data_IF_065746910383
#
_entry.id   IF_065746910383
#
_cell.length_a   1.000
_cell.length_b   1.000
_cell.length_c   1.000
_cell.angle_alpha   90.00
_cell.angle_beta   90.00
_cell.angle_gamma   90.00
#
_symmetry.space_group_name_H-M   'P 1'
#
loop_
_entity.id
_entity.type
_entity.pdbx_description
1 polymer ?
#
# COMPACT_ATOMS: atom_id res chain seq x y z
N UNK A 1 -8.28 7.41 34.73
CA UNK A 1 -7.36 8.24 34.32
C UNK A 1 -6.38 7.22 34.16
N UNK A 2 -5.35 6.49 33.44
CA UNK A 2 -4.64 6.07 33.13
C UNK A 2 -4.51 5.59 31.80
N UNK A 3 -4.11 6.33 30.15
CA UNK A 3 -3.85 5.72 29.62
C UNK A 3 -2.23 5.30 29.62
N UNK A 4 -2.51 3.91 28.92
CA UNK A 4 -1.07 3.06 29.00
C UNK A 4 -0.75 3.49 27.25
N UNK A 5 0.36 4.36 27.19
CA UNK A 5 0.92 4.41 25.98
C UNK A 5 2.16 3.85 25.52
N UNK A 6 1.46 2.10 24.27
CA UNK A 6 2.50 1.39 23.90
C UNK A 6 3.40 2.17 23.88
N UNK A 7 4.78 1.72 24.35
CA UNK A 7 6.52 2.44 23.75
C UNK A 7 6.37 1.71 22.23
N UNK A 8 6.43 2.20 21.45
CA UNK A 8 7.71 1.89 20.10
C UNK A 8 9.16 1.85 20.77
N UNK A 9 9.42 0.77 20.69
CA UNK A 9 11.18 0.12 20.86
C UNK A 9 11.72 0.80 19.86
N UNK A 10 12.21 2.02 19.76
CA UNK A 10 13.42 2.42 18.81
C UNK A 10 14.35 0.96 19.05
N UNK A 11 14.90 0.67 17.83
CA UNK A 11 16.10 -0.07 17.99
C UNK A 11 16.82 0.94 17.05
N UNK A 12 18.19 1.83 17.82
CA UNK A 12 18.85 2.29 17.37
C UNK A 12 19.85 1.29 16.57
N UNK A 13 20.47 2.12 15.62
CA UNK A 13 21.60 1.38 14.94
C UNK A 13 22.35 2.18 14.13
N UNK A 14 23.86 2.03 14.44
CA UNK A 14 25.22 2.76 13.88
C UNK A 14 24.75 3.07 12.13
N UNK A 15 25.85 3.88 11.50
CA UNK A 15 26.07 4.79 10.25
C UNK A 15 27.10 3.92 9.85
N UNK A 16 26.83 3.18 9.01
CA UNK A 16 27.26 2.88 7.07
C UNK A 16 26.45 2.65 6.58
N UNK A 17 26.06 3.78 5.40
CA UNK A 17 25.37 4.04 4.34
C UNK A 17 24.19 2.80 4.64
N UNK A 18 23.42 3.06 5.10
CA UNK A 18 22.01 2.18 4.95
C UNK A 18 21.22 2.71 3.46
N UNK A 19 21.19 1.38 3.15
CA UNK A 19 20.06 1.21 2.29
C UNK A 19 18.81 2.01 2.64
N UNK A 20 18.50 3.13 1.68
CA UNK A 20 17.21 4.45 2.64
C UNK A 20 15.57 2.99 2.47
N UNK A 21 15.48 2.00 2.04
CA UNK A 21 14.79 1.73 1.89
C UNK A 21 14.58 0.60 3.16
N UNK A 22 16.12 -0.24 3.26
CA UNK A 22 16.00 -0.57 4.80
C UNK A 22 16.08 0.03 6.23
N UNK A 23 16.42 1.62 5.63
CA UNK A 23 16.19 2.48 7.12
C UNK A 23 14.91 2.86 7.28
N UNK A 24 13.64 2.79 6.32
CA UNK A 24 12.29 2.68 6.50
C UNK A 24 12.03 1.26 7.38
N UNK A 25 12.35 0.24 6.80
CA UNK A 25 12.24 -1.19 7.40
C UNK A 25 12.71 -1.57 8.73
N UNK A 26 13.81 -0.87 9.11
CA UNK A 26 14.35 -0.94 10.70
C UNK A 26 13.34 -0.59 12.15
N UNK A 27 12.62 0.25 11.15
CA UNK A 27 11.54 1.20 12.51
C UNK A 27 10.68 0.33 12.51
N UNK A 28 10.36 -0.87 12.22
CA UNK A 28 9.27 -2.26 11.72
C UNK A 28 9.91 -3.29 12.60
N UNK A 29 11.12 -3.82 11.90
CA UNK A 29 11.47 -4.76 11.94
C UNK A 29 13.19 -5.35 12.05
N UNK A 30 13.71 -5.63 12.83
CA UNK A 30 14.56 -5.61 13.12
C UNK A 30 15.51 -6.26 12.08
N UNK A 31 16.43 -5.48 11.31
CA UNK A 31 17.40 -6.31 10.75
C UNK A 31 18.99 -6.76 11.18
N UNK A 32 18.77 -7.79 9.99
CA UNK A 32 20.03 -8.66 10.41
C UNK A 32 20.85 -8.28 9.85
N UNK A 33 21.82 -8.38 10.31
CA UNK A 33 23.64 -8.20 9.37
C UNK A 33 23.63 -9.03 8.01
N UNK A 34 23.37 -10.13 7.78
CA UNK A 34 23.18 -10.70 6.77
C UNK A 34 22.22 -10.26 4.97
N UNK A 35 21.73 -10.99 4.38
CA UNK A 35 20.79 -10.76 3.19
C UNK A 35 19.52 -10.25 4.11
N UNK A 36 19.44 -8.91 3.69
CA UNK A 36 17.88 -8.34 3.95
C UNK A 36 16.86 -8.21 2.52
N UNK A 37 15.70 -8.66 2.85
CA UNK A 37 15.11 -8.95 1.61
C UNK A 37 14.00 -7.31 1.83
N UNK A 38 14.33 -6.08 1.04
CA UNK A 38 13.10 -4.98 0.41
C UNK A 38 12.24 -5.33 -0.42
N UNK A 39 11.10 -5.58 -0.02
CA UNK A 39 9.70 -5.73 -0.70
C UNK A 39 9.05 -4.53 -0.55
N UNK A 40 9.37 -3.40 -1.81
CA UNK A 40 8.31 -2.06 -2.12
C UNK A 40 7.40 -1.59 -1.61
N UNK A 41 6.59 -3.00 -1.55
CA UNK A 41 4.78 -2.63 -1.29
C UNK A 41 4.87 -2.73 0.17
N UNK A 42 5.79 -3.13 0.84
CA UNK A 42 5.71 -3.34 2.15
C UNK A 42 6.18 -2.41 2.93
N UNK A 43 7.51 -1.77 2.82
CA UNK A 43 8.34 -0.66 2.69
C UNK A 43 7.21 0.78 2.44
N UNK A 44 6.79 0.88 1.27
CA UNK A 44 5.67 1.92 0.69
C UNK A 44 4.26 2.15 2.03
N UNK A 45 4.17 1.12 3.06
CA UNK A 45 3.04 0.82 3.90
C UNK A 45 3.60 1.43 5.44
N UNK A 46 5.30 0.83 5.45
CA UNK A 46 5.81 1.88 6.62
C UNK A 46 6.27 2.76 6.49
N UNK A 47 6.68 3.24 5.43
CA UNK A 47 6.32 5.15 5.17
C UNK A 47 5.32 5.65 5.38
N UNK A 48 4.67 5.22 4.92
CA UNK A 48 2.72 5.61 4.79
C UNK A 48 2.72 5.69 6.56
N UNK A 49 3.05 4.57 7.14
CA UNK A 49 2.81 5.19 9.01
C UNK A 49 3.91 6.00 9.64
N UNK A 50 5.07 5.64 9.23
CA UNK A 50 5.89 6.99 9.46
C UNK A 50 5.43 8.34 9.39
N UNK A 51 4.95 8.99 7.97
CA UNK A 51 4.26 9.83 7.52
C UNK A 51 3.36 10.65 8.34
N UNK A 52 2.45 9.25 8.76
CA UNK A 52 1.25 9.84 9.73
C UNK A 52 1.41 10.20 10.73
N UNK A 53 2.57 9.09 11.10
CA UNK A 53 2.78 9.92 12.48
C UNK A 53 3.83 11.11 12.58
N UNK A 54 4.20 11.76 11.41
CA UNK A 54 5.19 12.37 11.86
C UNK A 54 6.39 11.92 12.24
N UNK A 55 6.96 10.45 12.03
CA UNK A 55 8.32 10.34 12.44
C UNK A 55 9.21 10.01 11.01
N UNK A 56 10.68 9.87 11.01
CA UNK A 56 11.40 9.39 10.35
C UNK A 56 11.25 9.99 8.96
N UNK A 57 11.44 11.37 9.16
CA UNK A 57 10.73 12.46 7.77
C UNK A 57 12.44 11.82 6.55
N UNK A 58 13.63 12.09 7.41
CA UNK A 58 14.75 12.01 6.81
C UNK A 58 14.97 10.68 6.07
N UNK A 59 14.20 9.31 6.86
CA UNK A 59 14.33 8.21 6.35
C UNK A 59 13.13 8.08 5.03
N UNK A 60 11.87 8.46 5.02
CA UNK A 60 11.25 8.33 3.98
C UNK A 60 11.62 9.53 2.79
N UNK A 61 12.17 10.46 3.13
CA UNK A 61 12.39 11.51 1.82
C UNK A 61 13.57 10.61 1.22
N UNK A 62 14.77 9.98 1.94
CA UNK A 62 16.00 9.15 1.15
C UNK A 62 15.02 7.61 0.82
N UNK A 63 13.91 7.13 0.94
CA UNK A 63 13.32 6.33 0.64
C UNK A 63 12.34 6.53 -0.60
N UNK A 64 11.60 8.09 -0.75
CA UNK A 64 10.62 8.42 -1.88
C UNK A 64 11.80 8.36 -3.06
N UNK A 65 13.00 9.15 -2.80
CA UNK A 65 14.46 9.38 -3.51
C UNK A 65 14.74 8.00 -4.15
N UNK A 66 15.26 7.10 -3.75
CA UNK A 66 15.73 5.49 -3.93
C UNK A 66 14.14 4.79 -5.01
N UNK A 67 13.03 4.85 -4.58
CA UNK A 67 11.96 4.48 -5.00
C UNK A 67 12.03 4.71 -6.99
N UNK A 68 12.14 6.01 -6.79
CA UNK A 68 11.79 6.84 -7.66
C UNK A 68 13.23 6.98 -8.30
N UNK A 69 14.51 6.27 -8.58
CA UNK A 69 15.63 5.67 -8.92
C UNK A 69 15.85 4.55 -9.44
N UNK A 70 14.85 3.95 -8.52
CA UNK A 70 14.80 2.30 -8.71
C UNK A 70 13.78 1.40 -9.59
N UNK A 71 12.89 2.14 -10.34
CA UNK A 71 11.84 2.21 -11.38
C UNK A 71 12.39 1.18 -12.51
N UNK A 72 11.56 0.10 -12.31
CA UNK A 72 12.13 -0.36 -13.90
C UNK A 72 11.85 0.35 -15.36
N UNK A 73 12.36 -0.26 -16.03
CA UNK A 73 12.07 0.73 -17.72
C UNK A 73 13.02 0.05 -18.78
N UNK A 74 12.09 -0.78 -19.38
CA UNK A 74 11.18 -1.94 -18.82
C UNK A 74 11.15 -3.10 -17.82
N UNK A 75 10.03 -3.25 -17.48
CA UNK A 75 10.34 -4.80 -16.48
C UNK A 75 10.11 -6.14 -17.38
N UNK A 76 10.08 -7.08 -16.92
CA UNK A 76 9.85 -8.53 -17.89
C UNK A 76 8.63 -8.64 -18.50
N UNK A 77 7.71 -8.10 -18.27
CA UNK A 77 6.26 -7.55 -18.72
C UNK A 77 6.31 -6.70 -19.49
N UNK A 78 7.20 -6.11 -20.04
CA UNK A 78 7.28 -4.66 -20.55
C UNK A 78 6.73 -3.70 -20.20
N UNK A 79 6.35 -3.24 -18.74
CA UNK A 79 5.84 -2.41 -18.17
C UNK A 79 7.12 -1.50 -17.90
N UNK A 80 6.52 -0.26 -17.78
CA UNK A 80 7.49 0.91 -17.33
C UNK A 80 6.83 1.80 -16.13
N UNK A 81 7.59 1.80 -15.14
CA UNK A 81 7.03 2.41 -13.65
C UNK A 81 7.31 1.66 -12.49
N UNK A 82 7.29 -0.07 -13.07
CA UNK A 82 7.43 -0.71 -11.96
C UNK A 82 8.32 -1.19 -10.90
N UNK A 83 8.71 -1.52 -10.09
CA UNK A 83 9.67 -2.09 -9.73
C UNK A 83 9.93 -3.24 -8.95
N UNK A 84 10.99 -4.11 -9.06
CA UNK A 84 10.80 -5.19 -8.34
C UNK A 84 11.75 -5.47 -6.72
N UNK A 85 11.51 -6.26 -6.19
CA UNK A 85 11.84 -6.72 -4.83
C UNK A 85 13.56 -6.89 -5.03
N UNK A 86 14.11 -6.48 -3.85
CA UNK A 86 15.43 -6.39 -4.16
C UNK A 86 16.37 -6.99 -2.94
N UNK A 87 17.16 -7.43 -2.89
CA UNK A 87 17.99 -8.06 -1.84
C UNK A 87 19.18 -7.12 -1.61
N UNK A 88 19.72 -6.58 -0.22
CA UNK A 88 20.36 -6.15 0.03
C UNK A 88 21.63 -6.83 0.83
N UNK A 89 22.41 -7.12 -0.04
CA UNK A 89 23.75 -8.32 0.94
C UNK A 89 24.54 -7.10 1.67
N UNK A 90 25.38 -7.77 2.64
CA UNK A 90 26.23 -7.21 3.63
C UNK A 90 27.49 -5.96 2.45
N UNK A 91 27.19 -5.25 3.11
CA UNK A 91 27.68 -4.01 2.61
C UNK A 91 27.14 -3.06 1.81
N UNK A 92 25.46 -3.32 1.72
CA UNK A 92 24.89 -2.57 1.02
C UNK A 92 24.53 -2.80 -0.59
N UNK A 93 25.36 -3.73 -1.27
CA UNK A 93 25.57 -4.05 -2.74
C UNK A 93 23.67 -4.36 -2.98
N UNK A 94 23.11 -3.70 -3.32
CA UNK A 94 21.70 -4.04 -4.02
C UNK A 94 21.91 -4.89 -5.25
N UNK A 95 20.95 -6.29 -4.90
CA UNK A 95 20.70 -7.00 -6.33
C UNK A 95 18.89 -7.27 -6.27
N UNK A 96 18.46 -6.69 -7.98
CA UNK A 96 17.03 -7.02 -8.06
C UNK A 96 16.72 -8.43 -8.33
N UNK A 97 16.07 -9.00 -8.09
CA UNK A 97 15.32 -10.24 -7.38
C UNK A 97 14.54 -10.34 -9.16
N UNK A 98 14.37 -9.64 -10.13
CA UNK A 98 13.64 -9.42 -11.15
C UNK A 98 12.12 -10.29 -11.15
N UNK A 99 11.93 -9.49 -10.26
CA UNK A 99 10.16 -9.78 -8.99
C UNK A 99 9.34 -9.17 -8.18
N UNK A 100 8.33 -8.97 -8.17
CA UNK A 100 7.36 -8.52 -7.74
C UNK A 100 6.03 -9.59 -7.35
N UNK A 101 5.48 -9.35 -6.74
CA UNK A 101 3.94 -10.35 -6.97
C UNK A 101 3.20 -9.46 -7.26
N UNK A 102 3.02 -8.06 -7.08
CA UNK A 102 1.32 -7.03 -8.09
C UNK A 102 2.57 -6.09 -8.40
N UNK A 103 1.75 -5.42 -9.23
CA UNK A 103 1.85 -4.11 -10.32
C UNK A 103 1.36 -3.16 -9.49
N UNK A 104 -0.17 -3.61 -9.30
CA UNK A 104 -0.78 -2.29 -8.74
C UNK A 104 -0.95 -1.95 -7.45
N UNK A 105 -0.63 -3.09 -6.67
CA UNK A 105 -0.43 -3.10 -5.16
C UNK A 105 1.23 -1.66 -4.73
N UNK A 106 1.62 -2.36 -5.70
CA UNK A 106 2.96 -1.48 -5.51
C UNK A 106 2.93 -0.08 -6.12
N UNK A 107 2.26 0.31 -7.39
CA UNK A 107 1.77 1.47 -7.55
C UNK A 107 0.68 1.98 -6.69
N UNK A 108 0.13 1.28 -6.28
CA UNK A 108 -1.06 2.18 -5.46
C UNK A 108 -0.85 2.79 -4.60
N UNK A 109 0.12 2.23 -3.40
CA UNK A 109 0.51 2.48 -2.05
C UNK A 109 1.46 3.42 -2.36
N UNK A 110 2.32 3.61 -3.33
CA UNK A 110 3.50 4.28 -3.88
C UNK A 110 3.04 5.62 -4.21
N UNK A 111 1.67 5.44 -4.52
CA UNK A 111 1.11 6.95 -5.42
C UNK A 111 0.43 7.39 -4.17
N UNK A 112 -0.38 6.75 -3.18
CA UNK A 112 -1.00 7.07 -1.92
C UNK A 112 0.44 7.99 -0.85
N UNK A 113 1.41 7.03 -0.93
CA UNK A 113 2.48 7.65 -0.09
C UNK A 113 3.28 8.80 -0.43
N UNK A 114 3.41 9.04 -2.01
CA UNK A 114 3.74 10.72 -2.71
C UNK A 114 3.03 11.31 -2.31
N UNK A 115 1.31 11.22 -1.98
CA UNK A 115 0.29 12.31 -1.98
C UNK A 115 0.29 12.65 -0.15
N UNK A 116 0.76 12.17 0.53
CA UNK A 116 0.55 11.98 2.15
C UNK A 116 2.16 12.66 2.26
N UNK A 117 2.99 12.29 1.57
CA UNK A 117 4.24 12.42 1.88
C UNK A 117 4.61 14.12 1.66
N UNK A 118 4.25 14.41 0.48
CA UNK A 118 4.17 16.21 -0.16
C UNK A 118 3.33 16.86 0.86
N UNK A 119 2.24 16.29 1.60
CA UNK A 119 1.38 16.93 2.37
C UNK A 119 2.18 17.02 3.69
N UNK A 120 3.12 16.46 4.08
CA UNK A 120 3.43 16.43 5.41
C UNK A 120 5.22 17.04 5.30
N UNK A 121 5.15 17.73 4.29
CA UNK A 121 5.91 18.73 3.66
C UNK A 121 7.68 18.17 2.84
N UNK A 122 7.34 17.13 2.20
CA UNK A 122 8.20 16.50 1.44
C UNK A 122 8.65 17.78 0.06
N UNK A 123 9.74 17.03 -0.48
CA UNK A 123 10.41 17.79 -1.50
C UNK A 123 9.74 17.56 -3.02
N UNK A 124 9.05 19.13 -3.08
CA UNK A 124 8.40 19.49 -4.44
C UNK A 124 9.06 19.59 -5.48
N UNK A 125 10.45 19.75 -5.18
CA UNK A 125 11.25 19.68 -6.37
C UNK A 125 11.79 18.68 -7.19
N UNK A 126 11.70 17.21 -6.18
CA UNK A 126 11.81 15.95 -6.09
C UNK A 126 10.59 15.84 -7.27
N UNK A 127 9.20 16.10 -6.83
CA UNK A 127 8.84 15.36 -7.58
C UNK A 127 8.11 16.39 -9.09
N UNK A 128 8.37 17.31 -9.20
CA UNK A 128 8.36 18.09 -10.38
C UNK A 128 10.03 17.44 -11.03
N UNK A 129 10.56 17.20 -10.88
CA UNK A 129 12.07 16.52 -11.15
C UNK A 129 11.55 15.11 -11.52
N UNK A 130 10.68 14.31 -11.05
CA UNK A 130 10.42 13.20 -11.11
C UNK A 130 9.14 13.04 -12.40
N UNK A 131 8.31 13.85 -12.49
CA UNK A 131 7.20 13.88 -13.08
C UNK A 131 6.98 13.05 -13.85
N UNK A 132 7.46 12.70 -15.11
CA UNK A 132 7.32 11.98 -15.93
C UNK A 132 7.57 10.54 -15.49
N UNK A 133 7.64 9.88 -14.35
CA UNK A 133 8.40 8.68 -13.99
C UNK A 133 6.96 8.71 -12.56
N UNK A 134 6.63 9.41 -12.32
CA UNK A 134 5.67 9.07 -10.99
C UNK A 134 4.33 9.18 -12.51
N UNK A 135 4.21 9.79 -13.33
CA UNK A 135 3.08 9.59 -14.39
C UNK A 135 3.03 7.69 -14.98
N UNK A 136 4.39 7.70 -15.02
CA UNK A 136 3.94 6.41 -15.55
C UNK A 136 3.99 5.28 -14.35
N UNK A 137 4.44 5.71 -13.17
CA UNK A 137 3.52 4.64 -12.11
C UNK A 137 1.79 4.82 -11.67
N UNK A 138 1.06 6.01 -12.47
CA UNK A 138 0.10 5.88 -12.17
C UNK A 138 -0.33 5.16 -13.47
N UNK A 139 0.35 5.61 -14.41
CA UNK A 139 -0.72 4.44 -15.71
C UNK A 139 -0.56 2.91 -15.82
N UNK A 140 0.26 2.89 -14.77
CA UNK A 140 0.14 1.21 -14.62
C UNK A 140 -1.25 0.94 -13.98
N UNK A 141 -1.85 1.12 -13.27
CA UNK A 141 -3.13 1.13 -12.86
C UNK A 141 -4.22 1.34 -13.84
N UNK A 142 -4.21 2.20 -14.72
CA UNK A 142 -5.20 2.30 -16.05
C UNK A 142 -5.16 1.32 -16.97
N UNK A 143 -3.60 0.98 -16.88
CA UNK A 143 -2.95 -0.41 -18.27
C UNK A 143 -3.87 -1.80 -17.51
N UNK A 144 -3.77 -1.88 -16.10
CA UNK A 144 -4.33 -3.33 -15.76
C UNK A 144 -5.46 -3.17 -15.53
N UNK A 145 -6.31 -2.17 -15.34
CA UNK A 145 -7.60 -1.86 -14.98
C UNK A 145 -8.74 -2.68 -16.25
N UNK A 146 -9.45 -3.82 -16.04
CA UNK A 146 -10.12 -4.38 -16.66
C UNK A 146 -11.34 -3.65 -17.12
N UNK A 147 -12.03 -3.66 -18.06
CA UNK A 147 -13.70 -3.38 -18.51
C UNK A 147 -14.60 -3.27 -17.69
N UNK A 148 -14.40 -4.25 -16.57
CA UNK A 148 -15.23 -4.57 -15.39
C UNK A 148 -14.98 -3.72 -14.15
N UNK A 149 -14.28 -3.03 -14.57
CA UNK A 149 -13.52 -1.27 -13.44
C UNK A 149 -12.47 -2.03 -12.06
N UNK A 150 -12.19 -3.61 -12.34
CA UNK A 150 -11.63 -4.22 -11.18
C UNK A 150 -9.93 -3.74 -11.93
N UNK A 151 -9.03 -3.88 -11.06
CA UNK A 151 -7.99 -3.63 -11.44
C UNK A 151 -6.85 -5.35 -11.40
N UNK A 152 -6.24 -5.73 -12.05
CA UNK A 152 -5.56 -6.95 -12.04
C UNK A 152 -3.97 -6.89 -11.36
N UNK A 153 -3.68 -7.70 -10.35
CA UNK A 153 -2.55 -7.71 -9.61
C UNK A 153 -1.06 -7.79 -11.02
N UNK A 154 -1.29 -8.30 -11.98
CA UNK A 154 -0.40 -8.50 -12.85
C UNK A 154 -1.04 -8.52 -14.26
N UNK A 155 -0.51 -7.94 -15.68
CA UNK A 155 -0.86 -8.20 -17.27
C UNK A 155 -1.06 -9.56 -17.02
N UNK A 156 -0.61 -10.31 -16.80
CA UNK A 156 -0.92 -11.79 -16.61
C UNK A 156 -1.93 -12.90 -15.95
N UNK A 157 -2.50 -11.75 -14.51
CA UNK A 157 -2.74 -12.55 -13.80
C UNK A 157 -4.39 -12.60 -13.68
N UNK A 158 -5.56 -13.74 -13.47
CA UNK A 158 -6.77 -13.95 -13.86
C UNK A 158 -7.35 -13.41 -12.16
N UNK A 159 -6.54 -13.10 -11.38
CA UNK A 159 -6.69 -12.84 -10.33
C UNK A 159 -6.62 -10.99 -9.75
N UNK A 160 -8.28 -10.55 -9.09
CA UNK A 160 -7.85 -9.38 -8.89
C UNK A 160 -8.42 -9.52 -7.28
N UNK A 161 -7.56 -8.60 -6.51
CA UNK A 161 -7.97 -9.15 -5.26
C UNK A 161 -8.29 -7.88 -4.53
N UNK A 162 -9.21 -8.26 -3.70
CA UNK A 162 -9.81 -6.65 -2.99
C UNK A 162 -8.79 -6.04 -2.27
N UNK A 163 -7.89 -6.20 -1.67
CA UNK A 163 -6.80 -5.66 -1.09
C UNK A 163 -6.01 -4.71 -2.27
N UNK A 164 -5.50 -5.23 -3.26
CA UNK A 164 -4.87 -4.53 -4.56
C UNK A 164 -5.92 -3.89 -5.04
N UNK A 165 -6.89 -3.60 -5.21
CA UNK A 165 -8.72 -3.01 -5.73
C UNK A 165 -7.94 -1.56 -5.20
N UNK A 166 -8.36 -1.78 -3.84
CA UNK A 166 -8.58 -1.22 -2.56
C UNK A 166 -7.36 -0.17 -2.76
N UNK A 167 -5.97 -0.23 -2.75
CA UNK A 167 -4.93 0.43 -3.48
C UNK A 167 -4.98 1.24 -4.38
N UNK A 168 -5.10 0.21 -5.53
CA UNK A 168 -5.40 0.97 -6.52
C UNK A 168 -6.26 2.37 -6.75
N UNK A 169 -7.64 2.15 -5.80
CA UNK A 169 -8.67 3.50 -5.84
C UNK A 169 -7.83 4.58 -5.08
N UNK A 170 -7.29 4.29 -3.87
CA UNK A 170 -6.35 5.42 -2.97
C UNK A 170 -5.16 5.87 -3.99
N UNK A 171 -4.82 5.22 -4.67
CA UNK A 171 -3.21 5.58 -5.35
C UNK A 171 -4.01 6.26 -7.03
N UNK A 172 -5.18 5.79 -7.11
CA UNK A 172 -5.46 6.69 -8.25
C UNK A 172 -6.03 8.32 -8.05
N UNK A 173 -6.88 8.14 -6.70
CA UNK A 173 -7.79 9.67 -6.00
C UNK A 173 -6.24 10.32 -5.81
N UNK A 174 -5.30 9.80 -4.84
CA UNK A 174 -4.00 10.57 -4.12
C UNK A 174 -3.03 10.60 -5.44
N UNK A 175 -2.97 10.23 -6.66
CA UNK A 175 -2.07 11.11 -7.41
C UNK A 175 -2.94 12.11 -8.62
N UNK A 176 -4.70 11.79 -8.59
CA UNK A 176 -5.57 12.99 -9.35
C UNK A 176 -4.89 14.27 -8.23
N UNK A 177 -5.42 13.91 -6.70
CA UNK A 177 -4.69 15.17 -5.95
C UNK A 177 -3.60 15.99 -5.80
N UNK A 178 -2.54 14.99 -6.12
CA UNK A 178 -1.39 15.61 -6.04
C UNK A 178 -0.94 16.10 -7.46
N UNK A 179 -1.54 15.97 -8.58
CA UNK A 179 -1.14 16.40 -9.81
C UNK A 179 -2.16 17.44 -9.85
N UNK A 180 -3.19 18.37 -9.04
CA UNK A 180 -3.93 19.59 -8.80
C UNK A 180 -2.90 20.27 -8.29
N UNK A 181 -2.58 19.66 -7.27
CA UNK A 181 -1.98 21.02 -5.90
C UNK A 181 -0.37 21.36 -6.54
N UNK A 182 0.08 20.01 -7.35
CA UNK A 182 1.22 20.31 -8.46
C UNK A 182 1.70 21.26 -9.64
N UNK A 183 -0.17 21.14 -10.36
CA UNK A 183 -0.51 21.93 -11.37
C UNK A 183 -0.43 21.06 -12.66
N UNK A 184 -0.02 19.43 -12.57
CA UNK A 184 -0.27 18.84 -13.26
C UNK A 184 -0.94 18.47 -14.01
N UNK A 185 -1.21 19.01 -15.34
CA UNK A 185 -2.71 18.91 -16.07
C UNK A 185 -3.11 17.20 -16.49
N UNK A 186 -3.72 16.45 -15.86
CA UNK A 186 -3.78 14.97 -16.14
C UNK A 186 -4.78 14.42 -16.29
N UNK A 187 -5.83 15.42 -16.30
CA UNK A 187 -7.40 15.32 -17.09
C UNK A 187 -7.95 14.91 -16.06
N UNK A 188 -9.39 14.60 -16.40
CA UNK A 188 -10.31 13.60 -15.07
C UNK A 188 -9.89 11.71 -14.81
N UNK A 189 -9.29 11.46 -16.26
CA UNK A 189 -8.55 10.52 -16.45
C UNK A 189 -8.70 9.26 -15.03
N UNK A 190 -7.89 9.60 -14.09
CA UNK A 190 -7.80 8.80 -12.56
C UNK A 190 -8.53 9.08 -11.90
N UNK A 191 -9.10 10.08 -11.73
CA UNK A 191 -10.55 10.30 -10.78
C UNK A 191 -11.94 9.03 -11.29
N UNK A 192 -11.96 9.13 -12.74
CA UNK A 192 -12.96 8.47 -13.51
C UNK A 192 -12.42 6.68 -12.96
N UNK A 193 -11.08 6.42 -13.40
CA UNK A 193 -11.12 4.93 -13.03
C UNK A 193 -11.34 4.90 -11.97
N UNK A 194 -10.69 5.85 -10.69
CA UNK A 194 -10.71 5.11 -9.45
C UNK A 194 -12.39 4.99 -8.87
N UNK A 195 -13.08 5.92 -9.35
CA UNK A 195 -14.64 5.70 -8.83
C UNK A 195 -14.43 4.28 -9.77
N UNK A 196 -14.50 3.93 -10.86
CA UNK A 196 -14.90 2.65 -11.39
C UNK A 196 -14.35 1.65 -10.69
N UNK A 197 -13.29 1.63 -10.05
CA UNK A 197 -12.75 0.66 -9.24
C UNK A 197 -13.55 0.48 -8.06
N UNK A 198 -13.73 1.60 -7.81
CA UNK A 198 -14.39 1.86 -6.12
C UNK A 198 -16.06 0.88 -6.16
N UNK A 199 -16.49 1.00 -7.45
CA UNK A 199 -18.28 0.60 -8.07
C UNK A 199 -17.93 -0.69 -8.19
N UNK A 200 -16.98 -1.11 -8.52
CA UNK A 200 -16.05 -2.71 -9.01
C UNK A 200 -15.92 -3.38 -7.80
N UNK A 201 -15.11 -3.31 -6.83
CA UNK A 201 -15.25 -2.92 -5.34
C UNK A 201 -16.52 -3.57 -4.91
N UNK A 202 -17.50 -2.61 -4.56
CA UNK A 202 -18.66 -2.20 -4.05
C UNK A 202 -19.66 -3.24 -4.62
N UNK A 203 -19.80 -3.53 -6.17
CA UNK A 203 -20.63 -4.61 -7.11
C UNK A 203 -20.27 -5.96 -7.30
N UNK A 204 -18.90 -6.12 -7.04
CA UNK A 204 -19.03 -7.37 -7.47
C UNK A 204 -17.22 -8.34 -6.07
N UNK A 205 -16.95 -7.48 -5.84
CA UNK A 205 -16.41 -8.33 -4.82
C UNK A 205 -17.45 -7.79 -3.07
N UNK A 206 -18.52 -7.77 -3.54
CA UNK A 206 -19.30 -7.86 -2.31
C UNK A 206 -20.36 -9.05 -2.32
N UNK A 207 -20.53 -9.96 -0.97
CA UNK A 207 -21.24 -11.04 -1.05
C UNK A 207 -22.90 -10.17 -0.89
N UNK A 208 -23.25 -9.54 -1.72
CA UNK A 208 -24.62 -8.92 -1.56
C UNK A 208 -25.02 -8.27 -0.49
N UNK A 209 -26.20 -8.62 0.22
CA UNK A 209 -26.67 -7.90 1.15
C UNK A 209 -26.07 -8.02 2.60
N UNK A 210 -24.75 -8.56 2.54
CA UNK A 210 -24.02 -9.35 3.24
C UNK A 210 -22.54 -8.37 3.73
N UNK A 211 -22.33 -7.70 4.64
CA UNK A 211 -21.57 -6.89 5.35
C UNK A 211 -20.53 -6.86 5.08
N UNK A 212 -19.98 -8.17 3.74
CA UNK A 212 -18.23 -8.35 3.57
C UNK A 212 -18.12 -8.38 2.44
N UNK A 213 -16.76 -8.61 1.96
CA UNK A 213 -16.14 -9.04 0.79
C UNK A 213 -15.59 -9.84 0.84
N UNK A 214 -15.84 -10.66 -0.54
CA UNK A 214 -14.60 -11.52 -1.73
C UNK A 214 -13.11 -10.98 -0.97
N UNK A 215 -12.18 -12.08 -0.99
CA UNK A 215 -10.96 -11.31 -1.05
C UNK A 215 -10.42 -11.28 -2.19
N UNK A 216 -10.99 -11.66 -3.26
CA UNK A 216 -10.87 -11.84 -4.34
C UNK A 216 -11.98 -12.37 -5.60
N UNK A 217 -11.59 -11.96 -7.03
CA UNK A 217 -11.95 -12.29 -8.33
C UNK A 217 -11.31 -13.34 -9.04
N UNK A 218 -11.34 -14.24 -9.35
CA UNK A 218 -10.16 -15.33 -9.90
C UNK A 218 -11.17 -15.44 -11.27
N UNK A 219 -10.90 -14.75 -12.77
CA UNK A 219 -11.89 -15.12 -13.26
C UNK A 219 -12.79 -15.28 -14.34
N UNK A 220 -13.74 -14.13 -12.97
CA UNK A 220 -14.77 -14.11 -13.02
C UNK A 220 -15.80 -15.05 -12.00
N UNK A 221 -14.68 -15.89 -10.59
CA UNK A 221 -15.12 -16.58 -10.14
C UNK A 221 -15.24 -15.78 -8.31
N UNK A 222 -16.22 -15.42 -7.90
CA UNK A 222 -15.97 -14.76 -6.37
C UNK A 222 -15.19 -16.20 -5.22
N UNK A 223 -13.90 -15.43 -5.12
CA UNK A 223 -13.44 -16.18 -3.48
C UNK A 223 -13.54 -15.35 -2.30
N UNK A 224 -15.03 -16.67 -1.97
CA UNK A 224 -15.82 -15.95 -0.39
C UNK A 224 -14.18 -15.96 0.74
N UNK A 225 -14.84 -15.07 1.99
CA UNK A 225 -14.22 -15.19 2.50
C UNK A 225 -14.56 -15.87 3.75
N UNK A 226 -13.42 -16.38 4.73
CA UNK A 226 -13.70 -17.19 5.25
C UNK A 226 -12.85 -16.40 6.80
N UNK A 227 -13.47 -16.01 7.31
CA UNK A 227 -13.51 -15.24 8.57
C UNK A 227 -11.94 -15.97 9.69
N UNK A 228 -12.15 -17.27 9.76
CA UNK A 228 -11.61 -18.04 10.38
C UNK A 228 -10.08 -18.23 9.89
N UNK A 229 -9.71 -17.85 8.75
CA UNK A 229 -8.76 -17.70 8.02
C UNK A 229 -8.13 -16.18 8.23
N UNK A 230 -7.25 -16.06 8.66
CA UNK A 230 -6.53 -14.33 9.01
C UNK A 230 -6.12 -13.79 7.64
N UNK A 231 -5.38 -14.75 7.01
CA UNK A 231 -4.71 -13.93 5.60
C UNK A 231 -4.99 -14.97 4.61
N UNK A 232 -5.43 -14.91 3.67
CA UNK A 232 -6.06 -13.42 2.91
C UNK A 232 -7.25 -12.86 3.57
N UNK A 233 -7.90 -13.78 4.14
CA UNK A 233 -9.98 -13.21 3.97
C UNK A 233 -9.95 -12.30 5.21
N UNK A 234 -9.57 -12.42 6.80
CA UNK A 234 -10.32 -11.45 7.33
C UNK A 234 -9.76 -10.29 7.46
N UNK A 235 -8.43 -10.10 7.13
CA UNK A 235 -7.55 -8.97 7.12
C UNK A 235 -8.14 -8.25 5.84
N UNK A 236 -7.84 -8.73 4.73
CA UNK A 236 -8.40 -7.60 3.53
C UNK A 236 -9.53 -7.13 3.32
N UNK A 237 -10.43 -7.75 4.55
CA UNK A 237 -11.85 -6.68 5.09
C UNK A 237 -11.41 -5.35 5.65
N UNK A 238 -10.28 -5.32 6.36
CA UNK A 238 -10.00 -3.96 6.53
C UNK A 238 -9.46 -2.69 5.26
N UNK A 239 -9.17 -3.81 4.16
CA UNK A 239 -8.82 -2.22 3.36
C UNK A 239 -9.87 -1.71 2.84
N UNK A 240 -10.85 -1.90 2.75
CA UNK A 240 -11.90 -1.11 1.81
C UNK A 240 -11.88 0.17 3.04
N UNK A 241 -11.84 -0.25 4.13
CA UNK A 241 -11.99 0.76 5.42
C UNK A 241 -10.55 1.81 4.93
N UNK A 242 -9.13 1.10 5.10
CA UNK A 242 -7.67 1.47 5.44
C UNK A 242 -8.13 2.59 4.07
N UNK A 243 -8.56 1.98 3.00
CA UNK A 243 -7.97 3.22 2.03
C UNK A 243 -9.17 4.24 1.44
N UNK A 244 -10.18 3.94 1.97
CA UNK A 244 -11.57 4.84 1.91
C UNK A 244 -12.20 4.16 0.74
N UNK A 245 -12.74 3.05 0.15
CA UNK A 245 -13.79 2.83 -0.66
C UNK A 245 -14.97 2.76 0.63
N UNK A 246 -14.76 2.36 1.34
CA UNK A 246 -16.35 2.69 2.21
C UNK A 246 -15.58 3.94 3.39
N UNK A 247 -16.60 4.78 4.13
CA UNK A 247 -16.86 5.37 4.68
C UNK A 247 -16.77 5.33 6.09
N UNK A 248 -15.15 5.31 7.04
CA UNK A 248 -15.12 4.87 8.18
C UNK A 248 -15.82 4.74 8.99
N UNK A 249 -16.80 5.82 9.14
CA UNK A 249 -17.98 5.71 10.28
C UNK A 249 -19.70 5.20 9.60
N UNK A 250 -19.30 4.52 8.28
CA UNK A 250 -20.34 3.68 7.81
C UNK A 250 -20.44 2.60 8.19
N UNK A 251 -22.00 2.07 9.00
CA UNK A 251 -21.97 0.82 9.40
C UNK A 251 -21.58 -0.37 9.41
N UNK A 252 -20.91 -0.51 7.66
CA UNK A 252 -20.43 -1.62 7.30
C UNK A 252 -18.91 -1.33 7.47
N UNK A 253 -18.44 -0.47 7.95
CA UNK A 253 -17.11 -0.17 8.50
C UNK A 253 -16.91 -0.71 9.44
N UNK A 254 -17.60 0.01 10.34
CA UNK A 254 -17.84 -0.09 12.30
C UNK A 254 -17.90 -1.95 12.36
N UNK A 255 -19.07 -2.66 11.03
CA UNK A 255 -19.30 -3.68 11.58
C UNK A 255 -17.84 -4.69 11.34
N UNK A 256 -17.37 -4.65 10.64
CA UNK A 256 -16.11 -5.12 9.55
C UNK A 256 -14.66 -5.05 10.54
N UNK A 257 -14.83 -3.98 11.36
CA UNK A 257 -13.61 -3.62 12.23
C UNK A 257 -13.68 -4.41 13.85
N UNK A 258 -14.86 -4.32 14.22
CA UNK A 258 -15.79 -4.92 15.15
C UNK A 258 -15.67 -6.35 15.11
N UNK A 259 -16.02 -7.07 14.25
CA UNK A 259 -15.63 -8.39 13.83
C UNK A 259 -14.22 -9.02 13.71
N UNK A 260 -13.36 -7.93 13.35
CA UNK A 260 -11.75 -8.30 13.13
C UNK A 260 -11.70 -8.41 14.46
N UNK A 261 -11.79 -7.17 15.17
CA UNK A 261 -11.34 -7.44 16.55
C UNK A 261 -11.84 -7.95 17.54
N UNK A 262 -12.86 -8.34 17.39
CA UNK A 262 -13.30 -10.03 18.70
C UNK A 262 -12.67 -11.12 18.13
N UNK A 263 -12.26 -11.22 17.19
CA UNK A 263 -11.81 -12.53 16.38
C UNK A 263 -10.38 -12.57 16.51
N UNK A 264 -9.50 -11.80 16.02
CA UNK A 264 -7.96 -11.74 16.05
C UNK A 264 -7.77 -10.37 16.91
N UNK A 265 -7.52 -10.40 18.53
CA UNK A 265 -7.65 -9.71 19.25
C UNK A 265 -6.08 -9.37 18.58
N UNK A 266 -5.56 -8.14 18.46
CA UNK A 266 -4.39 -7.75 18.32
C UNK A 266 -3.40 -7.66 18.91
N UNK A 267 -3.80 -7.98 20.49
CA UNK A 267 -3.04 -7.70 21.39
C UNK A 267 -2.56 -9.19 22.48
N UNK A 268 -3.75 -10.32 21.69
CA UNK A 268 -3.45 -11.63 22.10
C UNK A 268 -2.59 -12.14 21.83
N UNK A 269 -1.09 -11.86 21.11
CA UNK A 269 -0.15 -12.77 21.12
C UNK A 269 -0.57 -13.47 19.65
N UNK A 270 -1.41 -13.23 18.37
CA UNK A 270 -0.89 -14.17 17.23
C UNK A 270 0.54 -13.43 16.70
N UNK A 271 0.88 -14.35 16.27
CA UNK A 271 1.72 -13.99 15.24
C UNK A 271 1.58 -13.18 13.82
N UNK A 272 1.08 -12.17 13.93
CA UNK A 272 1.07 -11.61 12.78
C UNK A 272 2.54 -10.48 12.07
N UNK A 273 2.97 -10.55 11.28
CA UNK A 273 3.90 -9.57 10.26
C UNK A 273 3.63 -8.03 11.16
N UNK A 274 5.23 -7.65 10.93
CA UNK A 274 4.98 -5.72 11.23
C UNK A 274 4.45 -5.17 9.93
N UNK A 275 3.93 -5.82 9.08
CA UNK A 275 3.29 -5.01 7.90
C UNK A 275 1.84 -5.44 8.11
N UNK A 276 1.24 -6.45 7.88
CA UNK A 276 0.07 -6.73 8.87
C UNK A 276 -0.65 -5.87 10.47
N UNK A 277 0.40 -5.92 10.86
CA UNK A 277 0.55 -4.85 12.18
C UNK A 277 0.26 -3.55 11.94
N UNK A 278 0.92 -2.69 10.79
CA UNK A 278 1.13 -1.34 10.33
C UNK A 278 -0.54 -1.36 9.71
N UNK A 279 -0.73 -2.53 8.77
CA UNK A 279 -2.55 -2.08 8.45
C UNK A 279 -3.29 -2.08 9.44
N UNK A 280 -3.40 -3.18 10.26
CA UNK A 280 -4.19 -3.00 11.53
C UNK A 280 -4.21 -1.72 12.06
N UNK A 281 -3.19 -1.70 12.72
CA UNK A 281 -3.10 0.02 13.35
C UNK A 281 -3.20 1.11 12.35
N UNK A 282 -2.56 1.64 11.20
CA UNK A 282 -3.39 1.82 10.25
C UNK A 282 -5.33 2.30 9.73
N UNK A 283 -5.72 0.92 9.72
CA UNK A 283 -7.21 0.99 9.89
C UNK A 283 -7.66 1.70 11.63
N UNK A 284 -7.19 0.64 12.48
CA UNK A 284 -7.97 1.51 13.69
C UNK A 284 -8.03 3.10 14.10
N UNK A 285 -6.76 3.72 13.59
CA UNK A 285 -6.83 5.01 13.23
C UNK A 285 -8.27 5.96 12.54
N UNK A 286 -8.73 4.90 11.55
CA UNK A 286 -9.21 5.88 10.99
C UNK A 286 -10.62 5.05 11.09
N UNK A 287 -10.90 4.40 11.85
CA UNK A 287 -12.68 4.00 12.69
C UNK A 287 -12.53 4.36 14.16
N UNK A 288 -11.57 4.76 14.78
CA UNK A 288 -11.59 5.02 16.18
C UNK A 288 -11.21 6.95 16.24
N UNK A 289 -12.48 7.58 16.63
CA UNK A 289 -12.26 9.36 17.06
C UNK A 289 -10.87 9.45 17.35
#
# INVERSE_FOLDING_TARGET
>A
MLASAGLLTLVGGCAGHRNPALSVVNWFEPLDGGRNRVNPYFTNLYALSLVRHRLGSGEVDDYVSWYLDHLNYPDRHGLTGTIDDMDVRPGGRLERTGSYDSVDGYAGTFLLLLDEWEQAGGDRALLEANRARIQDVAWLLLRLQDPDGLVRALPDANARYLMDNCEAYAGLLAYDALSRRLGWDTGPRHRIAAEDVREAVLGRLSDGPGRRFHWADAGGVPHRSDWDVFYPDALAQLFPILYGVVDARSELAQHLWQEFEQRYDPRAGQPVSAVQRAIIDLTRERVTP
#
